data_IF_751540895138
#
_entry.id   IF_751540895138
#
_cell.length_a   1.000
_cell.length_b   1.000
_cell.length_c   1.000
_cell.angle_alpha   90.00
_cell.angle_beta   90.00
_cell.angle_gamma   90.00
#
_symmetry.space_group_name_H-M   'P 1'
#
loop_
_entity.id
_entity.type
_entity.pdbx_description
1 polymer ?
#
# COMPACT_ATOMS: atom_id res chain seq x y z
N UNK A 1 8.27 -4.69 40.18
CA UNK A 1 8.72 -4.63 39.10
C UNK A 1 7.63 -5.75 38.83
N UNK A 2 8.08 -7.03 38.63
CA UNK A 2 7.11 -7.87 38.45
C UNK A 2 5.50 -8.12 38.67
N UNK A 3 5.07 -7.59 39.74
CA UNK A 3 3.63 -7.14 40.14
C UNK A 3 3.34 -6.20 38.91
N UNK A 4 4.05 -5.68 38.50
CA UNK A 4 3.41 -4.09 37.56
C UNK A 4 3.07 -5.16 36.15
N UNK A 5 4.27 -5.98 35.48
CA UNK A 5 4.14 -6.56 34.58
C UNK A 5 3.46 -8.02 34.62
N UNK A 6 2.91 -8.67 35.31
CA UNK A 6 1.35 -9.30 36.03
C UNK A 6 0.02 -8.55 35.60
N UNK A 7 0.10 -7.34 36.07
CA UNK A 7 -0.65 -6.32 36.20
C UNK A 7 -1.04 -6.21 34.13
N UNK A 8 -0.07 -5.72 34.04
CA UNK A 8 -0.37 -5.48 32.04
C UNK A 8 -1.13 -6.60 30.94
N UNK A 9 -0.99 -7.83 31.47
CA UNK A 9 -2.23 -9.02 31.27
C UNK A 9 -3.99 -8.69 31.46
N UNK A 10 -3.90 -7.78 32.22
CA UNK A 10 -5.38 -6.94 32.68
C UNK A 10 -5.76 -5.70 31.73
N UNK A 11 -6.38 -5.75 30.77
CA UNK A 11 -6.60 -4.55 29.98
C UNK A 11 -6.91 -3.44 30.62
N UNK A 12 -7.54 -3.37 31.55
CA UNK A 12 -8.01 -2.07 32.52
C UNK A 12 -6.80 -1.51 33.14
N UNK A 13 -6.12 -2.23 33.52
CA UNK A 13 -4.79 -2.05 34.24
C UNK A 13 -3.32 -1.53 33.29
N UNK A 14 -3.66 -2.45 32.33
CA UNK A 14 -2.90 -1.94 30.96
C UNK A 14 -2.88 -0.42 30.53
N UNK A 15 -4.22 -0.37 30.45
CA UNK A 15 -4.45 1.72 29.79
C UNK A 15 -4.14 2.19 31.10
N UNK A 16 -4.11 2.10 32.82
CA UNK A 16 -3.75 2.94 33.53
C UNK A 16 -2.14 2.94 33.27
N UNK A 17 -1.46 1.60 33.22
CA UNK A 17 -0.25 2.25 33.37
C UNK A 17 0.69 2.42 32.56
N UNK A 18 0.11 2.52 31.48
CA UNK A 18 0.37 3.31 29.82
C UNK A 18 0.11 4.31 30.28
N UNK A 19 -0.80 4.88 30.69
CA UNK A 19 -1.18 6.65 31.12
C UNK A 19 -0.46 7.21 32.28
N UNK A 20 -0.02 6.47 33.24
CA UNK A 20 1.20 6.85 34.12
C UNK A 20 2.26 6.61 33.61
N UNK A 21 2.78 5.65 32.60
CA UNK A 21 4.22 5.43 32.04
C UNK A 21 4.19 6.88 30.90
N UNK A 22 3.32 7.59 30.32
CA UNK A 22 3.62 8.40 29.67
C UNK A 22 3.64 10.05 30.39
N UNK A 23 2.82 10.13 31.38
CA UNK A 23 2.84 11.07 32.46
C UNK A 23 4.20 11.08 33.30
N UNK A 24 4.90 10.15 33.58
CA UNK A 24 5.84 9.95 34.64
C UNK A 24 7.05 10.06 33.20
N UNK A 25 7.44 9.87 32.31
CA UNK A 25 8.02 9.39 31.17
C UNK A 25 8.29 11.81 30.64
N UNK A 26 7.25 11.96 30.54
CA UNK A 26 6.96 13.87 30.25
C UNK A 26 7.21 14.73 31.52
N UNK A 27 7.63 14.31 32.78
CA UNK A 27 7.93 15.24 33.41
C UNK A 27 8.91 16.15 33.38
N UNK A 28 8.88 17.07 34.63
CA UNK A 28 9.87 18.49 34.37
C UNK A 28 11.25 17.54 34.43
N UNK A 29 12.14 18.22 34.04
CA UNK A 29 13.75 17.67 33.77
C UNK A 29 14.52 17.87 35.75
N UNK A 30 13.87 18.54 36.68
CA UNK A 30 14.03 18.58 37.78
C UNK A 30 13.86 17.32 38.07
N UNK A 31 12.52 16.69 37.64
CA UNK A 31 11.97 15.59 38.45
C UNK A 31 12.94 14.12 37.51
N UNK A 32 14.09 14.04 37.37
CA UNK A 32 14.69 12.98 36.47
C UNK A 32 14.66 11.56 37.13
N UNK A 33 14.42 12.08 38.49
CA UNK A 33 14.36 10.48 39.82
C UNK A 33 12.90 9.76 38.87
N UNK A 34 11.92 10.38 38.85
CA UNK A 34 11.10 9.83 37.76
C UNK A 34 10.89 9.29 36.55
N UNK A 35 11.74 10.22 35.85
CA UNK A 35 11.35 9.90 34.42
C UNK A 35 12.91 8.40 34.30
N UNK A 36 13.78 8.49 35.45
CA UNK A 36 14.58 7.09 34.88
C UNK A 36 14.02 6.15 36.43
N UNK A 37 12.85 5.67 36.94
CA UNK A 37 12.48 4.77 37.60
C UNK A 37 11.34 4.70 36.46
N UNK A 38 10.84 5.38 35.65
CA UNK A 38 9.92 4.87 34.97
C UNK A 38 10.45 4.27 33.99
N UNK A 39 11.44 4.49 32.74
CA UNK A 39 11.86 3.96 31.98
C UNK A 39 12.63 2.43 32.58
N UNK A 40 12.69 2.50 33.67
CA UNK A 40 13.27 0.96 34.46
C UNK A 40 12.36 0.38 34.83
N UNK A 41 10.49 0.50 34.99
CA UNK A 41 10.09 -0.32 34.71
C UNK A 41 9.21 -0.26 33.46
N UNK A 42 9.38 0.46 32.72
CA UNK A 42 9.13 0.10 31.14
C UNK A 42 10.31 -0.92 30.48
N UNK A 43 11.75 -1.08 31.03
CA UNK A 43 12.64 -1.55 30.28
C UNK A 43 12.20 -3.04 30.71
N UNK A 44 11.68 -2.85 32.22
CA UNK A 44 11.40 -4.66 32.45
C UNK A 44 10.13 -5.29 31.89
N UNK A 45 9.40 -4.47 31.70
CA UNK A 45 7.77 -4.75 30.98
C UNK A 45 7.92 -4.47 29.87
N UNK A 46 8.85 -4.33 28.64
CA UNK A 46 9.17 -4.38 27.79
C UNK A 46 9.75 -6.48 27.59
N UNK A 47 10.57 -6.61 28.63
CA UNK A 47 11.40 -7.90 28.71
C UNK A 47 10.51 -9.04 29.17
N UNK A 48 9.35 -9.02 30.69
CA UNK A 48 8.40 -9.39 31.31
C UNK A 48 6.93 -9.42 30.95
N UNK A 49 6.68 -8.40 30.13
CA UNK A 49 5.38 -8.09 30.29
C UNK A 49 4.35 -8.54 29.10
N UNK A 50 3.52 -8.26 28.71
CA UNK A 50 2.25 -8.26 27.63
C UNK A 50 3.20 -7.61 26.35
N UNK A 51 3.17 -8.48 25.47
CA UNK A 51 3.31 -7.80 24.21
C UNK A 51 2.74 -6.43 23.77
N UNK A 52 1.36 -6.07 24.14
CA UNK A 52 0.95 -5.09 23.81
C UNK A 52 1.85 -3.86 24.18
N UNK A 53 2.87 -3.91 25.06
CA UNK A 53 3.03 -2.71 25.61
C UNK A 53 4.57 -2.96 24.35
N UNK A 54 4.88 -3.81 23.91
CA UNK A 54 6.31 -4.00 22.69
C UNK A 54 5.35 -2.44 21.58
N UNK A 55 4.09 -3.25 21.25
CA UNK A 55 3.30 -2.58 20.09
C UNK A 55 3.49 -1.21 20.51
N UNK A 56 3.01 -0.95 21.64
CA UNK A 56 2.85 0.46 21.81
C UNK A 56 4.02 1.52 21.79
N UNK A 57 4.99 0.87 22.48
CA UNK A 57 6.02 1.90 22.83
C UNK A 57 7.05 1.67 21.30
N UNK A 58 6.28 1.03 20.73
CA UNK A 58 7.20 0.48 18.79
C UNK A 58 6.48 1.74 18.01
N UNK A 59 5.11 2.07 18.08
CA UNK A 59 4.31 3.28 17.39
C UNK A 59 4.80 4.28 18.18
N UNK A 60 4.91 4.53 19.32
CA UNK A 60 5.22 5.61 19.98
C UNK A 60 6.95 5.72 20.14
N UNK A 61 7.54 5.36 19.23
CA UNK A 61 9.01 5.67 19.68
C UNK A 61 9.59 7.05 20.34
N UNK A 62 8.88 7.93 19.16
CA UNK A 62 9.44 9.34 19.54
C UNK A 62 9.89 9.72 21.01
N UNK A 63 8.34 8.99 21.43
CA UNK A 63 8.42 9.71 23.50
C UNK A 63 10.55 9.05 24.04
N UNK A 64 10.68 8.16 23.68
CA UNK A 64 11.91 7.54 24.28
C UNK A 64 13.13 8.50 23.37
N UNK A 65 12.61 8.70 22.55
CA UNK A 65 13.55 9.14 21.33
C UNK A 65 14.13 10.44 22.08
N UNK A 66 13.22 11.23 22.67
CA UNK A 66 12.95 12.51 23.28
C UNK A 66 13.48 12.52 24.57
N UNK A 67 14.20 11.21 25.00
CA UNK A 67 14.63 11.16 26.38
C UNK A 67 16.01 11.10 26.47
N UNK A 68 16.90 10.67 25.16
CA UNK A 68 18.11 10.84 24.67
C UNK A 68 18.48 12.06 24.36
N UNK A 69 18.16 13.41 24.68
CA UNK A 69 18.88 14.79 24.85
C UNK A 69 18.25 15.10 26.29
N UNK A 70 17.89 14.15 27.43
CA UNK A 70 17.90 14.30 28.57
C UNK A 70 18.96 14.96 29.02
N UNK A 71 19.10 16.21 29.32
CA UNK A 71 20.30 16.58 30.34
C UNK A 71 19.48 17.13 31.74
N UNK A 72 20.77 16.84 32.64
CA UNK A 72 20.47 17.29 33.96
C UNK A 72 21.38 16.94 34.51
N UNK A 73 22.19 18.35 35.15
CA UNK A 73 23.29 18.67 35.93
C UNK A 73 22.77 19.17 37.52
N UNK A 74 23.16 18.58 38.81
CA UNK A 74 22.81 18.86 40.04
C UNK A 74 23.25 20.39 40.37
N UNK A 75 22.84 20.50 41.21
CA UNK A 75 23.90 21.79 42.43
C UNK A 75 24.86 21.39 42.48
N UNK A 76 25.25 19.98 42.55
CA UNK A 76 26.76 19.39 42.85
C UNK A 76 27.16 19.18 41.80
N UNK A 77 27.08 19.41 40.50
CA UNK A 77 27.55 19.52 39.28
C UNK A 77 27.86 17.83 39.04
N UNK A 78 27.01 17.58 39.53
CA UNK A 78 26.81 16.08 38.97
C UNK A 78 26.10 15.79 37.97
N UNK A 79 26.15 15.24 36.95
CA UNK A 79 25.26 14.73 35.60
C UNK A 79 24.32 13.43 36.51
N UNK A 80 23.45 13.83 36.18
CA UNK A 80 22.44 12.73 36.70
C UNK A 80 21.55 12.31 35.12
N UNK A 81 21.08 13.33 34.24
CA UNK A 81 21.08 13.45 33.17
C UNK A 81 21.68 11.80 31.95
N UNK A 82 23.33 11.79 32.54
CA UNK A 82 23.50 10.79 32.10
C UNK A 82 23.66 9.75 31.55
N UNK A 83 22.83 9.09 33.22
CA UNK A 83 21.87 7.93 33.73
C UNK A 83 20.51 8.00 32.83
N UNK A 84 19.70 8.71 32.76
CA UNK A 84 18.49 8.83 31.98
C UNK A 84 18.78 8.67 30.38
N UNK A 85 19.87 9.26 30.05
CA UNK A 85 19.85 9.41 28.73
C UNK A 85 20.72 7.73 28.08
N UNK A 86 21.61 7.01 28.94
CA UNK A 86 21.89 5.52 28.33
C UNK A 86 20.90 4.76 28.44
N UNK A 87 20.02 4.50 29.11
CA UNK A 87 19.04 3.79 29.68
C UNK A 87 18.07 4.05 28.36
N UNK A 88 17.79 5.30 28.20
CA UNK A 88 17.01 5.66 27.22
C UNK A 88 17.66 5.46 25.64
N UNK A 89 18.51 5.21 25.66
CA UNK A 89 19.59 4.63 24.38
C UNK A 89 19.24 3.39 23.94
N UNK A 90 19.32 2.40 25.37
CA UNK A 90 19.43 1.07 25.33
C UNK A 90 18.12 0.45 25.16
N UNK A 91 17.01 1.47 25.78
CA UNK A 91 15.71 0.77 25.66
C UNK A 91 15.23 1.37 23.73
N UNK A 92 16.05 2.30 23.27
CA UNK A 92 15.60 2.93 21.82
C UNK A 92 16.10 1.76 21.19
N UNK A 93 17.46 1.00 21.18
CA UNK A 93 17.92 0.05 20.49
C UNK A 93 17.42 -1.34 20.32
N UNK A 94 16.59 -1.57 21.71
CA UNK A 94 15.99 -3.22 21.95
C UNK A 94 14.95 -2.64 21.03
N UNK A 95 13.66 -1.42 20.89
CA UNK A 95 12.91 -1.35 20.64
C UNK A 95 13.11 -1.75 18.84
N UNK A 96 14.29 -1.09 18.13
CA UNK A 96 14.25 -0.84 16.44
C UNK A 96 14.60 -2.53 16.17
N UNK A 97 14.93 -3.36 16.94
CA UNK A 97 15.63 -4.87 16.90
C UNK A 97 13.75 -5.08 16.95
N UNK A 98 12.90 -4.90 17.68
CA UNK A 98 11.58 -5.30 17.69
C UNK A 98 10.80 -4.64 17.04
N UNK A 99 11.14 -3.70 16.24
CA UNK A 99 9.81 -2.78 14.79
C UNK A 99 10.18 -3.70 14.01
N UNK A 100 11.27 -4.13 13.41
CA UNK A 100 11.30 -5.02 12.37
C UNK A 100 10.39 -6.29 12.47
N UNK A 101 10.13 -6.85 13.44
CA UNK A 101 9.09 -8.10 13.82
C UNK A 101 7.57 -6.99 14.01
N UNK A 102 7.77 -6.06 14.39
CA UNK A 102 6.37 -5.20 14.10
C UNK A 102 5.45 -4.72 13.19
N UNK A 103 6.71 -4.42 11.69
CA UNK A 103 5.57 -4.12 10.86
C UNK A 103 5.10 -4.98 10.16
N UNK A 104 5.56 -6.61 10.34
CA UNK A 104 4.59 -7.75 10.20
C UNK A 104 3.62 -8.20 11.24
N UNK A 105 4.04 -7.84 12.36
CA UNK A 105 2.47 -7.78 13.23
C UNK A 105 1.34 -6.75 13.04
N UNK A 106 1.92 -5.34 12.70
CA UNK A 106 1.35 -4.24 12.45
C UNK A 106 0.21 -4.81 11.59
N UNK A 107 0.92 -5.79 10.39
CA UNK A 107 -0.05 -5.53 9.43
C UNK A 107 -1.15 -7.06 9.63
N UNK A 108 -0.52 -7.17 10.63
CA UNK A 108 -1.17 -8.73 11.21
C UNK A 108 -2.37 -7.88 12.36
N UNK A 109 -2.10 -7.03 13.17
CA UNK A 109 -2.98 -6.58 13.74
C UNK A 109 -4.16 -5.73 13.25
N UNK A 110 -3.64 -4.72 12.26
CA UNK A 110 -4.50 -4.57 11.38
C UNK A 110 -5.44 -5.15 10.69
N UNK A 111 -5.18 -6.55 10.20
CA UNK A 111 -5.91 -7.61 9.44
C UNK A 111 -7.20 -8.24 10.75
N UNK A 112 -6.61 -8.12 11.85
CA UNK A 112 -7.51 -8.57 12.78
C UNK A 112 -8.42 -7.33 13.53
N UNK A 113 -8.40 -5.79 13.56
CA UNK A 113 -8.80 -5.16 13.85
C UNK A 113 -9.88 -4.78 12.73
N UNK A 114 -9.46 -4.91 11.45
CA UNK A 114 -10.70 -5.11 10.64
C UNK A 114 -11.81 -5.98 10.65
N UNK A 115 -11.22 -7.39 11.25
CA UNK A 115 -12.15 -8.03 11.58
C UNK A 115 -13.33 -8.03 12.83
N UNK A 116 -12.19 -7.52 13.96
CA UNK A 116 -12.96 -7.08 15.25
C UNK A 116 -13.88 -6.10 15.18
N UNK A 117 -13.70 -5.01 14.50
CA UNK A 117 -14.98 -3.67 14.32
C UNK A 117 -15.18 -3.14 13.44
N UNK A 118 -15.67 -4.55 12.51
CA UNK A 118 -16.58 -4.66 11.47
C UNK A 118 -17.87 -4.16 11.42
N UNK A 119 -18.67 -4.37 12.30
CA UNK A 119 -20.15 -4.33 12.98
C UNK A 119 -20.15 -3.06 13.50
N UNK A 120 -20.49 -1.62 13.39
CA UNK A 120 -20.97 -0.40 14.04
C UNK A 120 -21.54 0.64 13.39
N UNK A 121 -21.80 0.21 12.63
CA UNK A 121 -22.24 1.53 11.58
C UNK A 121 -23.20 2.67 12.64
N UNK A 122 -22.51 3.78 12.60
CA UNK A 122 -23.29 4.91 12.81
C UNK A 122 -23.26 6.78 12.51
N UNK A 123 -23.36 6.90 11.24
CA UNK A 123 -23.52 8.24 10.68
C UNK A 123 -22.50 9.93 11.41
N UNK A 124 -21.96 10.22 10.22
CA UNK A 124 -21.74 11.50 10.38
C UNK A 124 -19.83 11.92 11.06
N UNK A 125 -19.16 11.89 9.69
CA UNK A 125 -18.29 13.09 9.72
C UNK A 125 -17.19 13.35 10.88
N UNK A 126 -16.04 12.55 10.43
CA UNK A 126 -14.72 13.80 10.38
C UNK A 126 -13.35 12.94 10.77
N UNK A 127 -12.32 12.73 9.88
CA UNK A 127 -11.40 12.42 9.24
C UNK A 127 -10.90 11.85 10.19
N UNK A 128 -10.16 10.39 10.11
CA UNK A 128 -9.16 10.03 10.51
C UNK A 128 -8.48 8.26 10.00
N UNK A 129 -8.79 8.52 9.03
CA UNK A 129 -8.64 7.04 8.24
C UNK A 129 -7.07 7.09 7.94
N UNK A 130 -6.09 5.86 8.13
CA UNK A 130 -4.75 6.41 7.61
C UNK A 130 -4.97 6.07 6.15
N UNK A 131 -3.62 6.95 5.54
CA UNK A 131 -3.79 7.61 3.87
C UNK A 131 -2.95 6.05 3.07
N UNK A 132 -2.23 5.11 3.85
CA UNK A 132 -0.94 4.89 3.06
C UNK A 132 -1.20 3.47 2.10
N UNK A 133 -2.30 2.31 2.52
CA UNK A 133 -2.71 0.99 1.97
C UNK A 133 -3.51 1.29 0.97
N UNK A 134 -4.49 1.96 1.11
CA UNK A 134 -5.46 1.92 0.22
C UNK A 134 -5.29 2.78 -1.07
N UNK A 135 -4.41 3.35 -1.21
CA UNK A 135 -4.11 4.14 -2.49
C UNK A 135 -3.41 3.85 -3.72
N UNK A 136 -2.62 2.99 -3.06
CA UNK A 136 -1.73 1.95 -3.75
C UNK A 136 -2.42 0.82 -4.33
N UNK A 137 -3.09 0.44 -3.85
CA UNK A 137 -4.14 -0.36 -4.56
C UNK A 137 -5.41 -0.29 -4.97
N UNK A 138 -5.97 1.32 -4.79
CA UNK A 138 -6.88 1.26 -5.55
C UNK A 138 -6.09 2.24 -6.70
N UNK A 139 -5.37 2.75 -6.74
CA UNK A 139 -4.18 3.11 -8.09
C UNK A 139 -4.13 1.81 -9.45
N UNK A 140 -3.68 0.87 -8.42
CA UNK A 140 -3.22 -0.76 -9.25
C UNK A 140 -4.44 -0.73 -10.22
N UNK A 141 -5.64 -1.29 -9.59
CA UNK A 141 -7.11 -1.47 -9.52
C UNK A 141 -7.59 -0.78 -10.58
N UNK A 142 -7.58 0.35 -10.45
CA UNK A 142 -7.63 1.53 -11.79
C UNK A 142 -7.25 1.06 -13.01
N UNK A 143 -5.69 1.46 -12.88
CA UNK A 143 -4.83 1.10 -13.74
C UNK A 143 -4.81 -0.49 -14.43
N UNK A 144 -4.67 -1.43 -13.47
CA UNK A 144 -5.86 -2.45 -14.44
C UNK A 144 -6.69 -2.70 -14.99
N UNK A 145 -7.90 -1.88 -14.50
CA UNK A 145 -9.15 -1.79 -15.37
C UNK A 145 -8.99 -1.08 -16.45
N UNK A 146 -8.48 -0.11 -16.43
CA UNK A 146 -7.76 0.68 -18.04
C UNK A 146 -7.03 -0.07 -18.95
N UNK A 147 -6.04 -0.76 -18.36
CA UNK A 147 -5.27 -1.62 -19.25
C UNK A 147 -5.88 -2.85 -19.81
N UNK A 148 -6.82 -3.42 -18.95
CA UNK A 148 -7.56 -4.49 -19.46
C UNK A 148 -8.89 -4.41 -20.56
N UNK A 149 -9.02 -2.76 -20.36
CA UNK A 149 -10.63 -2.28 -21.07
C UNK A 149 -9.38 -1.45 -22.23
N UNK A 150 -8.31 -1.10 -22.79
CA UNK A 150 -7.35 -0.80 -23.98
C UNK A 150 -7.12 -1.63 -24.56
N UNK A 151 -6.71 -3.34 -23.71
CA UNK A 151 -6.48 -4.59 -24.74
C UNK A 151 -7.72 -5.15 -25.21
N UNK A 152 -8.98 -5.13 -24.52
CA UNK A 152 -10.25 -5.43 -25.17
C UNK A 152 -10.64 -4.52 -26.22
N UNK A 153 -10.56 -3.41 -25.91
CA UNK A 153 -10.49 -2.49 -27.36
C UNK A 153 -9.96 -2.42 -28.55
N UNK A 154 -8.54 -2.79 -28.20
CA UNK A 154 -7.58 -3.27 -29.31
C UNK A 154 -7.54 -4.53 -30.11
N UNK A 155 -7.93 -5.37 -28.87
CA UNK A 155 -8.23 -6.66 -29.96
C UNK A 155 -10.01 -6.38 -30.60
N UNK A 156 -10.50 -5.77 -30.46
CA UNK A 156 -11.50 -5.61 -30.93
C UNK A 156 -11.63 -4.48 -32.05
N UNK A 157 -10.54 -3.54 -32.23
CA UNK A 157 -10.29 -2.93 -33.72
C UNK A 157 -9.80 -3.49 -34.60
N UNK A 158 -8.63 -4.75 -34.06
CA UNK A 158 -7.80 -5.58 -35.41
C UNK A 158 -9.05 -6.48 -35.81
N UNK A 159 -9.82 -6.80 -35.00
CA UNK A 159 -10.64 -8.19 -35.71
C UNK A 159 -11.59 -7.09 -36.70
N UNK A 160 -12.03 -5.58 -36.83
CA UNK A 160 -13.25 -5.21 -37.52
C UNK A 160 -12.06 -4.81 -38.83
N UNK A 161 -10.88 -4.53 -38.36
CA UNK A 161 -10.12 -4.12 -39.44
C UNK A 161 -9.77 -5.20 -40.61
N UNK A 162 -9.24 -6.16 -40.14
CA UNK A 162 -9.01 -7.78 -40.43
C UNK A 162 -10.32 -8.14 -41.32
N UNK A 163 -11.88 -7.98 -40.78
CA UNK A 163 -12.73 -8.01 -41.45
C UNK A 163 -13.03 -7.33 -42.86
N UNK A 164 -13.02 -5.82 -42.59
CA UNK A 164 -12.61 -5.05 -43.35
C UNK A 164 -11.78 -4.71 -44.59
N UNK A 165 -10.69 -5.50 -44.46
CA UNK A 165 -9.62 -5.79 -45.49
C UNK A 165 -9.94 -6.83 -46.37
N UNK A 166 -10.76 -8.18 -45.72
CA UNK A 166 -11.13 -9.18 -45.93
C UNK A 166 -12.48 -8.70 -47.22
N UNK A 167 -13.35 -8.05 -46.92
CA UNK A 167 -14.55 -7.81 -47.91
C UNK A 167 -14.21 -6.84 -48.73
N UNK A 168 -12.91 -5.98 -48.72
CA UNK A 168 -12.47 -5.17 -49.74
C UNK A 168 -11.50 -5.97 -50.60
N UNK A 169 -11.24 -6.76 -50.57
CA UNK A 169 -10.29 -8.32 -51.30
C UNK A 169 -11.09 -8.40 -51.56
N UNK A 170 -11.99 -9.06 -51.35
CA UNK A 170 -13.31 -10.38 -52.00
C UNK A 170 -14.26 -9.35 -53.12
N UNK A 171 -14.22 -7.62 -52.67
CA UNK A 171 -15.01 -7.10 -53.69
C UNK A 171 -14.14 -7.21 -55.06
N UNK A 172 -12.82 -6.69 -54.97
CA UNK A 172 -11.68 -6.13 -55.51
C UNK A 172 -12.09 -7.63 -56.38
N UNK A 173 -11.61 -8.54 -56.10
CA UNK A 173 -11.46 -9.82 -56.94
C UNK A 173 -12.74 -9.94 -57.50
N UNK A 174 -14.28 -9.92 -57.57
CA UNK A 174 -15.14 -9.88 -57.69
C UNK A 174 -15.56 -8.52 -58.90
N UNK A 175 -14.92 -7.69 -58.79
CA UNK A 175 -15.05 -6.27 -60.15
C UNK A 175 -13.43 -7.24 -60.81
N UNK A 176 -12.48 -7.38 -61.03
CA UNK A 176 -11.69 -7.68 -61.65
C UNK A 176 -12.10 -9.16 -62.54
N UNK A 177 -12.76 -10.45 -61.40
CA UNK A 177 -13.83 -11.79 -62.52
C UNK A 177 -14.84 -10.80 -63.59
N UNK A 178 -15.19 -9.55 -63.35
CA UNK A 178 -16.31 -9.17 -64.12
C UNK A 178 -15.81 -8.32 -64.89
N UNK A 179 -14.65 -7.93 -64.86
CA UNK A 179 -14.03 -7.22 -65.60
C UNK A 179 -13.35 -7.90 -66.64
N UNK A 180 -12.94 -9.17 -66.34
CA UNK A 180 -12.35 -10.28 -66.84
C UNK A 180 -13.06 -10.93 -68.41
N UNK A 181 -14.19 -10.83 -67.19
CA UNK A 181 -16.09 -11.71 -68.00
C UNK A 181 -16.13 -10.73 -69.21
N UNK A 182 -16.12 -9.16 -69.14
CA UNK A 182 -16.66 -8.44 -69.91
C UNK A 182 -15.26 -8.27 -71.12
N UNK A 183 -14.39 -8.39 -71.07
CA UNK A 183 -13.00 -8.15 -72.22
C UNK A 183 -13.30 -9.39 -72.31
N UNK A 184 -13.57 -10.99 -72.19
CA UNK A 184 -13.80 -12.27 -72.91
C UNK A 184 -15.45 -12.34 -73.69
N UNK A 185 -15.90 -11.85 -73.57
CA UNK A 185 -17.00 -11.21 -73.93
C UNK A 185 -17.10 -10.08 -75.22
N UNK A 186 -16.12 -9.08 -74.96
CA UNK A 186 -15.72 -8.28 -75.69
C UNK A 186 -14.88 -8.77 -77.23
N UNK A 187 -14.29 -9.28 -76.55
CA UNK A 187 -13.43 -10.14 -77.08
C UNK A 187 -13.78 -11.01 -78.39
N UNK A 188 -14.97 -12.18 -77.81
CA UNK A 188 -15.80 -13.22 -78.61
C UNK A 188 -16.79 -12.45 -79.22
N UNK A 189 -17.06 -11.00 -79.08
CA UNK A 189 -18.02 -9.92 -80.30
C UNK A 189 -16.85 -9.28 -81.33
N UNK A 190 -16.05 -9.08 -80.77
CA UNK A 190 -15.20 -8.52 -81.93
C UNK A 190 -14.52 -9.64 -82.99
N UNK A 191 -14.42 -10.99 -82.94
CA UNK A 191 -13.76 -12.41 -83.39
C UNK A 191 -15.31 -12.40 -84.07
N UNK A 192 -16.56 -12.53 -84.14
CA UNK A 192 -17.72 -12.53 -84.80
C UNK A 192 -17.79 -11.47 -85.78
N UNK A 193 -17.54 -10.36 -85.55
CA UNK A 193 -17.33 -9.19 -86.78
C UNK A 193 -16.48 -8.99 -87.50
N UNK A 194 -14.62 -9.42 -86.90
CA UNK A 194 -13.81 -9.97 -87.83
C UNK A 194 -14.12 -10.50 -89.08
N UNK A 195 -15.32 -11.38 -89.12
CA UNK A 195 -15.13 -12.37 -90.22
C UNK A 195 -15.93 -11.58 -91.76
N UNK A 196 -16.65 -10.51 -91.13
CA UNK A 196 -17.02 -9.78 -92.28
C UNK A 196 -16.70 -8.91 -93.13
N UNK A 197 -15.46 -8.13 -92.82
CA UNK A 197 -14.07 -7.33 -93.95
C UNK A 197 -13.33 -8.26 -94.46
N UNK A 198 -13.84 -8.85 -95.76
CA UNK A 198 -12.99 -8.77 -96.70
C UNK A 198 -13.32 -7.75 -97.92
N UNK A 199 -12.32 -6.74 -97.74
CA UNK A 199 -12.35 -5.78 -99.13
C UNK A 199 -12.19 -6.66 -100.62
N UNK A 200 -13.12 -6.92 -101.21
CA UNK A 200 -12.50 -7.20 -102.97
C UNK A 200 -12.10 -5.80 -103.62
N UNK A 201 -10.70 -6.43 -104.06
CA UNK A 201 -10.49 -5.96 -105.19
C UNK A 201 -9.20 -6.25 -105.61
#
# INVERSE_FOLDING_TARGET
MNEIAQLTYYQNDFVKIMEMLDKCLNNKRKNWCHVFKSLTVLDYCLHQGLENIVIYFCNNAYIIKTLKEFQYINEDQKDQGGNVHQKAEDITNLLLDENCLHEEWCAWASMQECMIYGEHDMEEQLVGKCPNCDEEESKRAIEESKCSLAAEQASAEEQDLQHAIKLSKEEEAARQKTKVEDLNTSALFDDANQMYIHPSY
#
